data_IF_493125240973
#
_entry.id   IF_493125240973
#
_cell.length_a   1.000
_cell.length_b   1.000
_cell.length_c   1.000
_cell.angle_alpha   90.00
_cell.angle_beta   90.00
_cell.angle_gamma   90.00
#
_symmetry.space_group_name_H-M   'P 1'
#
loop_
_entity.id
_entity.type
_entity.pdbx_description
1 polymer ?
#
# COMPACT_ATOMS: atom_id res chain seq x y z
N UNK A 1 -27.19 -2.44 7.95
CA UNK A 1 -26.46 -3.22 7.33
C UNK A 1 -25.04 -3.06 7.90
N UNK A 2 -24.13 -3.62 8.05
CA UNK A 2 -23.08 -3.37 8.68
C UNK A 2 -22.14 -2.87 7.37
N UNK A 3 -21.93 -3.54 6.20
CA UNK A 3 -20.97 -2.93 5.07
C UNK A 3 -21.76 -2.62 3.95
N UNK A 4 -21.74 -2.02 3.20
CA UNK A 4 -21.41 -2.15 1.30
C UNK A 4 -20.35 -1.97 0.68
N UNK A 5 -20.63 -3.52 0.01
CA UNK A 5 -19.11 -3.78 -0.60
C UNK A 5 -19.17 -3.15 -2.18
N UNK A 6 -18.73 -2.24 -2.69
CA UNK A 6 -18.40 -1.22 -3.95
C UNK A 6 -17.18 -2.69 -5.00
N UNK A 7 -17.84 -3.12 -5.81
CA UNK A 7 -16.65 -3.80 -6.34
C UNK A 7 -16.03 -2.94 -8.04
N UNK A 8 -14.82 -2.50 -7.86
CA UNK A 8 -14.69 -1.67 -9.19
C UNK A 8 -13.30 -2.80 -9.92
N UNK A 9 -13.31 -2.14 -10.87
CA UNK A 9 -12.49 -2.98 -12.12
C UNK A 9 -11.38 -1.55 -11.87
N UNK A 10 -10.15 -2.10 -12.03
CA UNK A 10 -9.12 -1.09 -11.91
C UNK A 10 -8.23 -1.65 -13.25
N UNK A 11 -8.58 -2.64 -13.55
CA UNK A 11 -7.34 -2.99 -14.71
C UNK A 11 -7.92 -2.79 -16.31
N UNK A 12 -9.79 -2.45 -16.60
CA UNK A 12 -9.93 -3.11 -17.48
C UNK A 12 -10.70 -1.86 -18.32
N UNK A 13 -11.83 -1.15 -17.81
CA UNK A 13 -12.74 -0.69 -18.23
C UNK A 13 -12.54 0.80 -18.13
N UNK A 14 -11.82 1.57 -17.58
CA UNK A 14 -11.87 2.57 -17.42
C UNK A 14 -9.69 3.41 -17.44
N UNK A 15 -9.06 2.43 -17.49
CA UNK A 15 -7.78 2.70 -16.92
C UNK A 15 -6.84 3.19 -18.13
N UNK A 16 -6.09 4.22 -17.81
CA UNK A 16 -5.34 4.70 -18.63
C UNK A 16 -3.80 3.77 -18.81
N UNK A 17 -2.72 3.68 -19.60
CA UNK A 17 -1.53 3.10 -19.00
C UNK A 17 -0.79 3.85 -18.62
N UNK A 18 -0.27 2.96 -17.97
CA UNK A 18 0.70 3.22 -16.30
C UNK A 18 2.04 3.74 -17.11
N UNK A 19 2.38 4.63 -16.04
CA UNK A 19 3.59 5.24 -16.98
C UNK A 19 4.58 4.57 -16.33
N UNK A 20 5.80 4.64 -17.15
CA UNK A 20 7.08 3.96 -16.59
C UNK A 20 8.22 4.69 -16.85
N UNK A 21 8.83 4.73 -15.75
CA UNK A 21 10.02 5.94 -14.96
C UNK A 21 11.10 5.68 -16.02
N UNK A 22 11.06 4.92 -17.12
CA UNK A 22 12.10 4.72 -18.03
C UNK A 22 12.03 5.89 -18.51
N UNK A 23 10.40 6.23 -18.74
CA UNK A 23 10.00 7.54 -19.93
C UNK A 23 10.54 8.92 -19.46
N UNK A 24 10.90 8.65 -18.28
CA UNK A 24 11.21 9.46 -17.50
C UNK A 24 12.81 10.38 -17.00
N UNK A 25 13.55 8.93 -17.82
CA UNK A 25 14.86 9.55 -17.33
C UNK A 25 16.08 9.84 -18.53
N UNK A 26 16.87 11.05 -18.65
CA UNK A 26 17.27 11.70 -19.45
C UNK A 26 18.68 11.72 -19.47
N UNK A 27 19.56 12.42 -20.28
CA UNK A 27 21.17 12.54 -20.43
C UNK A 27 21.64 12.88 -18.87
N UNK A 28 21.08 13.83 -18.80
CA UNK A 28 20.89 14.71 -16.84
C UNK A 28 20.54 13.78 -15.98
N UNK A 29 19.35 12.70 -15.63
CA UNK A 29 18.94 11.96 -15.15
C UNK A 29 17.59 11.92 -14.43
N UNK A 30 16.50 11.90 -13.78
CA UNK A 30 15.37 11.60 -13.85
C UNK A 30 14.47 13.09 -14.35
N UNK A 31 13.78 13.50 -14.95
CA UNK A 31 12.98 14.47 -15.29
C UNK A 31 11.70 14.40 -14.15
N UNK A 32 11.78 15.06 -12.82
CA UNK A 32 11.30 14.83 -11.83
C UNK A 32 10.05 15.43 -11.93
N UNK A 33 10.17 16.66 -12.60
CA UNK A 33 8.88 17.95 -12.92
C UNK A 33 8.33 17.48 -13.88
N UNK A 34 8.77 16.77 -14.95
CA UNK A 34 7.57 16.13 -15.61
C UNK A 34 6.87 15.43 -14.95
N UNK A 35 7.79 14.22 -14.96
CA UNK A 35 7.28 12.85 -13.81
C UNK A 35 6.00 12.90 -12.70
N UNK A 36 6.37 14.35 -12.05
CA UNK A 36 5.50 14.68 -10.61
C UNK A 36 4.27 15.13 -11.80
N UNK A 37 4.21 16.25 -12.98
CA UNK A 37 3.20 17.21 -13.94
C UNK A 37 2.18 15.39 -14.32
N UNK A 38 3.13 14.89 -14.74
CA UNK A 38 2.28 13.44 -15.48
C UNK A 38 1.34 12.58 -14.49
N UNK A 39 2.36 12.29 -13.16
CA UNK A 39 1.46 11.24 -11.87
C UNK A 39 0.40 11.96 -11.43
N UNK A 40 0.42 13.40 -10.97
CA UNK A 40 -0.70 13.69 -10.44
C UNK A 40 -1.57 14.38 -11.66
N UNK A 41 -1.66 14.16 -12.62
CA UNK A 41 -2.38 14.74 -13.65
C UNK A 41 -3.91 14.57 -13.67
N UNK A 42 -4.72 15.40 -13.49
CA UNK A 42 -6.54 15.04 -13.26
C UNK A 42 -7.20 14.59 -14.61
N UNK A 43 -6.02 14.64 -15.72
CA UNK A 43 -7.19 13.73 -17.11
C UNK A 43 -6.27 12.30 -17.04
N UNK A 44 -5.46 11.79 -16.18
CA UNK A 44 -5.25 10.50 -15.60
C UNK A 44 -6.26 9.40 -14.76
N UNK A 45 -6.90 8.77 -15.22
CA UNK A 45 -7.53 7.65 -14.53
C UNK A 45 -7.27 6.35 -14.49
N UNK A 46 -7.83 5.74 -13.55
CA UNK A 46 -7.78 4.09 -12.97
C UNK A 46 -9.26 3.68 -13.29
N UNK A 47 -10.17 4.18 -12.79
CA UNK A 47 -11.30 3.59 -12.64
C UNK A 47 -12.32 4.12 -13.87
N UNK A 48 -12.37 5.16 -14.38
CA UNK A 48 -13.19 6.15 -15.86
C UNK A 48 -13.91 6.98 -15.06
N UNK A 49 -14.66 7.74 -15.84
CA UNK A 49 -15.34 8.70 -15.55
C UNK A 49 -16.77 7.82 -15.50
N UNK A 50 -17.27 7.37 -15.78
CA UNK A 50 -18.25 6.31 -15.50
C UNK A 50 -18.78 5.72 -14.05
N UNK A 51 -17.26 5.25 -13.87
CA UNK A 51 -17.33 4.15 -12.84
C UNK A 51 -17.09 4.97 -11.24
N UNK A 52 -16.35 6.29 -11.90
CA UNK A 52 -15.91 6.76 -10.62
C UNK A 52 -17.50 7.68 -10.18
N UNK A 53 -18.20 8.31 -11.30
CA UNK A 53 -19.58 8.66 -11.04
C UNK A 53 -20.52 7.90 -9.95
N UNK A 54 -20.25 6.33 -10.58
CA UNK A 54 -21.52 5.62 -10.15
C UNK A 54 -21.03 4.98 -8.77
N UNK A 55 -19.51 5.22 -8.00
CA UNK A 55 -18.73 4.73 -7.10
C UNK A 55 -19.21 6.48 -6.29
N UNK A 56 -18.60 7.68 -6.60
CA UNK A 56 -18.93 8.49 -5.86
C UNK A 56 -20.85 8.47 -5.52
N UNK A 57 -21.88 8.27 -6.86
CA UNK A 57 -23.26 7.83 -6.19
C UNK A 57 -23.88 7.17 -5.34
N UNK A 58 -22.43 6.06 -5.24
CA UNK A 58 -22.88 5.06 -4.26
C UNK A 58 -22.67 4.95 -2.89
N UNK A 59 -21.63 6.08 -2.90
CA UNK A 59 -21.23 6.11 -1.36
C UNK A 59 -22.03 7.45 -0.62
N UNK A 60 -22.50 8.32 -1.34
CA UNK A 60 -23.92 9.33 -1.59
C UNK A 60 -25.41 8.59 -0.50
N UNK A 61 -25.46 7.61 -1.22
CA UNK A 61 -26.76 6.92 -0.53
C UNK A 61 -26.34 5.74 0.11
N UNK A 62 -25.29 5.25 0.88
CA UNK A 62 -25.16 4.50 1.55
C UNK A 62 -25.49 4.85 2.90
N UNK A 63 -26.45 4.14 3.44
CA UNK A 63 -26.28 3.69 4.78
C UNK A 63 -25.85 3.01 5.80
N UNK A 64 -24.92 2.21 5.25
CA UNK A 64 -24.07 0.95 5.84
C UNK A 64 -22.96 1.99 6.97
N UNK A 65 -22.63 1.16 8.00
CA UNK A 65 -21.44 1.72 8.66
C UNK A 65 -20.40 1.27 8.22
N UNK A 66 -19.68 0.70 6.89
CA UNK A 66 -19.14 0.30 6.81
C UNK A 66 -18.90 0.78 4.79
N UNK A 67 -18.18 1.18 4.56
CA UNK A 67 -17.90 1.52 2.72
C UNK A 67 -16.76 0.69 2.24
N UNK A 68 -17.06 -0.26 1.66
CA UNK A 68 -15.91 -1.04 1.59
C UNK A 68 -15.62 -1.27 -0.03
N UNK A 69 -14.55 -1.23 -0.73
CA UNK A 69 -13.48 -1.10 -1.77
C UNK A 69 -13.12 -2.41 -2.13
N UNK A 70 -13.41 -2.95 -2.59
CA UNK A 70 -13.24 -4.37 -3.63
C UNK A 70 -12.35 -4.00 -4.65
N UNK A 71 -11.06 -4.14 -4.83
CA UNK A 71 -10.12 -3.86 -6.15
C UNK A 71 -9.28 -4.56 -6.35
N UNK A 72 -8.27 -4.30 -7.16
CA UNK A 72 -7.09 -5.17 -7.58
C UNK A 72 -6.28 -4.21 -6.76
N UNK A 73 -5.51 -3.52 -7.04
CA UNK A 73 -4.35 -2.70 -7.25
C UNK A 73 -4.39 -1.86 -5.81
N UNK A 74 -3.48 -1.88 -5.13
CA UNK A 74 -2.97 -0.79 -3.52
C UNK A 74 -3.78 0.62 -3.88
N UNK A 75 -4.52 0.91 -2.39
CA UNK A 75 -4.65 2.27 -2.52
C UNK A 75 -3.64 3.00 -1.60
N UNK A 76 -2.89 2.43 -0.45
CA UNK A 76 -2.19 2.83 0.39
C UNK A 76 -0.97 3.55 -0.54
N UNK A 77 0.06 4.65 -0.12
CA UNK A 77 1.17 5.24 -0.66
C UNK A 77 2.34 3.92 -0.60
N UNK A 78 2.94 3.58 -1.15
CA UNK A 78 4.21 3.11 -1.57
C UNK A 78 5.17 3.79 -1.81
N UNK A 79 5.71 4.90 -1.19
CA UNK A 79 6.68 5.90 -1.36
C UNK A 79 7.97 5.17 -0.88
N UNK A 80 9.12 5.10 -1.50
CA UNK A 80 9.85 4.44 -1.20
C UNK A 80 11.54 5.46 -1.70
N UNK A 81 12.47 5.57 -0.92
CA UNK A 81 13.66 6.55 -1.25
C UNK A 81 14.39 6.13 -2.54
N UNK A 82 14.30 7.48 -3.25
CA UNK A 82 14.50 7.42 -4.59
C UNK A 82 15.94 6.43 -5.19
N UNK A 83 17.04 6.51 -4.48
CA UNK A 83 18.20 5.37 -4.69
C UNK A 83 17.29 3.63 -4.46
N UNK A 84 16.60 3.67 -3.95
CA UNK A 84 16.03 1.99 -4.13
C UNK A 84 15.72 1.99 -5.19
N UNK A 85 14.04 3.12 -5.74
CA UNK A 85 13.66 2.62 -7.15
C UNK A 85 14.35 2.93 -7.80
N UNK A 86 15.49 3.38 -8.39
CA UNK A 86 17.05 3.46 -9.50
C UNK A 86 17.06 2.45 -9.42
N UNK A 87 17.73 1.50 -8.58
CA UNK A 87 18.10 0.42 -8.35
C UNK A 87 16.96 -1.15 -8.93
N UNK A 88 15.81 -0.20 -8.64
CA UNK A 88 15.08 -1.84 -8.79
C UNK A 88 14.38 -1.34 -10.30
N UNK A 89 14.18 -0.01 -10.91
CA UNK A 89 13.84 0.18 -11.73
C UNK A 89 14.64 -0.10 -13.06
N UNK A 90 16.41 -0.43 -12.50
CA UNK A 90 17.50 -0.98 -13.37
C UNK A 90 18.00 -2.50 -13.08
N UNK A 91 16.71 -2.86 -12.50
CA UNK A 91 17.24 -4.31 -11.93
C UNK A 91 18.84 -4.78 -11.64
N UNK A 92 19.40 -3.90 -10.91
CA UNK A 92 20.43 -3.91 -9.97
C UNK A 92 20.07 -4.29 -8.44
N UNK A 93 19.74 -5.57 -8.68
CA UNK A 93 19.75 -6.13 -7.26
C UNK A 93 20.34 -6.18 -6.10
N UNK A 94 22.23 -6.49 -6.86
CA UNK A 94 22.69 -6.86 -5.73
C UNK A 94 23.02 -5.55 -5.18
N UNK A 95 23.39 -6.52 -3.39
CA UNK A 95 23.19 -4.96 -2.33
C UNK A 95 22.27 -4.54 -2.16
N UNK A 96 21.43 -4.86 -2.73
CA UNK A 96 19.83 -4.13 -2.36
C UNK A 96 19.46 -4.46 -1.16
N UNK A 97 19.64 -5.60 -0.38
CA UNK A 97 18.87 -5.62 1.36
C UNK A 97 19.69 -4.85 1.86
N UNK A 98 21.04 -4.69 1.70
CA UNK A 98 21.68 -4.10 2.65
C UNK A 98 21.82 -2.83 2.12
N UNK A 99 21.37 -2.46 1.14
CA UNK A 99 21.48 -0.51 1.14
C UNK A 99 19.66 -0.47 1.53
N UNK A 100 19.17 -1.52 1.43
CA UNK A 100 17.07 -1.00 2.46
C UNK A 100 17.59 -1.29 3.95
N UNK A 101 18.86 -1.74 4.75
CA UNK A 101 18.63 -2.34 5.88
C UNK A 101 19.52 -0.45 6.30
N UNK A 102 20.42 -0.16 5.33
CA UNK A 102 21.09 1.32 5.82
C UNK A 102 20.34 2.82 6.23
N UNK A 103 19.21 2.18 5.12
CA UNK A 103 18.22 3.81 4.28
C UNK A 103 17.37 3.50 5.89
N UNK A 104 16.90 2.48 5.94
CA UNK A 104 15.90 1.45 7.55
C UNK A 104 16.48 2.64 9.00
N UNK A 105 17.66 2.33 8.35
CA UNK A 105 18.80 2.80 9.90
C UNK A 105 18.45 4.00 10.25
N UNK A 106 18.90 4.81 8.50
CA UNK A 106 19.25 6.10 8.78
C UNK A 106 17.33 7.26 9.18
N UNK A 107 16.35 6.39 8.61
CA UNK A 107 15.21 6.61 8.50
C UNK A 107 15.31 6.52 10.19
N UNK A 108 15.30 5.43 10.91
CA UNK A 108 15.15 5.02 12.45
C UNK A 108 15.94 5.98 13.40
N UNK A 109 16.85 6.36 12.80
CA UNK A 109 17.78 7.69 13.63
C UNK A 109 17.32 8.70 13.35
N UNK A 110 16.51 9.07 12.18
CA UNK A 110 15.61 10.82 11.82
C UNK A 110 14.59 10.63 13.09
N UNK A 111 13.51 9.15 12.90
CA UNK A 111 12.35 9.24 14.14
C UNK A 111 12.95 9.36 15.68
N UNK A 112 13.81 8.76 15.94
CA UNK A 112 14.45 9.18 17.22
C UNK A 112 15.10 10.82 17.32
N UNK A 113 15.04 11.56 16.41
CA UNK A 113 15.32 12.84 16.92
C UNK A 113 17.09 12.86 16.81
N UNK A 114 17.79 12.10 15.98
CA UNK A 114 19.35 11.79 16.20
C UNK A 114 19.99 13.42 15.71
N UNK A 115 20.57 14.54 16.13
CA UNK A 115 21.22 15.47 15.68
C UNK A 115 22.35 15.48 15.12
N UNK A 116 23.13 14.42 14.53
CA UNK A 116 24.07 13.78 14.42
C UNK A 116 23.99 13.63 12.82
N UNK A 117 22.78 13.43 12.26
CA UNK A 117 22.23 13.04 11.01
C UNK A 117 22.88 14.55 10.01
N UNK A 118 23.52 14.08 9.04
CA UNK A 118 23.43 15.12 7.78
C UNK A 118 22.47 15.49 6.89
N UNK A 119 22.72 16.35 6.31
CA UNK A 119 21.45 17.01 5.17
C UNK A 119 21.37 15.94 4.09
N UNK A 120 22.68 15.23 4.13
CA UNK A 120 23.21 14.38 3.28
C UNK A 120 22.32 13.03 3.36
N UNK A 121 22.55 12.43 4.56
CA UNK A 121 21.43 11.62 5.01
C UNK A 121 20.02 11.32 5.09
N UNK A 122 20.07 13.05 5.15
CA UNK A 122 18.51 13.01 5.65
C UNK A 122 17.66 13.21 4.10
N UNK A 123 18.26 13.49 2.99
CA UNK A 123 17.83 13.70 2.22
C UNK A 123 17.87 12.31 1.27
N UNK A 124 18.70 11.28 1.97
CA UNK A 124 18.82 9.92 1.11
C UNK A 124 17.62 9.42 1.42
N UNK A 125 16.54 9.67 2.56
CA UNK A 125 15.76 8.89 2.93
C UNK A 125 14.16 9.67 2.86
N UNK A 126 14.48 10.74 2.61
CA UNK A 126 13.17 11.82 2.00
C UNK A 126 12.82 11.97 0.71
N UNK A 127 14.41 12.22 0.20
CA UNK A 127 13.76 12.00 -1.00
C UNK A 127 13.02 10.71 -1.78
N UNK A 128 11.82 10.84 -1.63
CA UNK A 128 10.84 9.14 -2.10
C UNK A 128 10.27 9.90 -3.32
N UNK A 129 9.77 8.59 -4.03
CA UNK A 129 8.72 8.69 -5.21
C UNK A 129 7.88 7.30 -5.28
N UNK A 130 6.82 7.27 -5.56
CA UNK A 130 6.13 5.58 -5.37
C UNK A 130 6.48 4.75 -6.47
N UNK A 131 6.58 3.21 -5.78
CA UNK A 131 6.68 2.32 -5.73
C UNK A 131 6.36 1.71 -6.83
N UNK A 132 4.93 1.52 -6.97
CA UNK A 132 4.11 0.54 -7.79
C UNK A 132 3.29 1.90 -8.71
N UNK A 133 3.51 2.08 -9.93
CA UNK A 133 3.02 3.24 -10.73
C UNK A 133 1.68 2.26 -11.40
N UNK A 134 1.72 1.39 -11.13
CA UNK A 134 1.04 0.41 -11.69
C UNK A 134 -0.34 0.38 -10.68
N UNK A 135 -0.32 0.30 -9.55
CA UNK A 135 -1.62 1.22 -8.40
C UNK A 135 -1.84 2.35 -8.26
N UNK A 136 -2.62 2.75 -7.16
CA UNK A 136 -3.29 4.20 -7.50
C UNK A 136 -2.40 5.48 -7.12
N UNK A 137 -0.87 5.12 -6.78
CA UNK A 137 0.32 5.76 -6.86
C UNK A 137 0.79 6.12 -8.18
N UNK A 138 0.40 6.06 -9.33
CA UNK A 138 0.16 5.92 -10.59
C UNK A 138 -1.13 6.64 -11.31
N UNK A 139 -2.13 7.21 -10.42
CA UNK A 139 -3.53 7.92 -10.41
C UNK A 139 -3.46 8.99 -9.21
N UNK A 140 -3.09 9.56 -9.03
CA UNK A 140 -2.63 10.27 -7.75
C UNK A 140 -4.38 11.18 -7.39
N UNK A 141 -4.53 11.63 -8.66
CA UNK A 141 -5.57 12.77 -8.67
C UNK A 141 -6.73 12.31 -8.52
N UNK A 142 -6.89 11.06 -9.27
CA UNK A 142 -8.17 9.99 -8.74
C UNK A 142 -8.34 9.17 -7.83
N UNK A 143 -6.95 9.06 -7.01
CA UNK A 143 -6.83 8.37 -5.78
C UNK A 143 -7.48 9.76 -4.57
N UNK A 144 -6.57 10.73 -4.84
CA UNK A 144 -7.69 12.02 -3.78
C UNK A 144 -9.18 12.43 -4.43
N UNK A 145 -9.87 12.73 -5.77
CA UNK A 145 -11.20 12.69 -5.84
C UNK A 145 -12.03 11.02 -5.09
N UNK A 146 -11.44 10.01 -4.92
CA UNK A 146 -11.80 9.40 -4.10
C UNK A 146 -12.10 9.20 -2.73
N UNK A 147 -10.61 9.69 -2.04
CA UNK A 147 -10.43 9.63 -0.23
C UNK A 147 -11.63 10.98 -0.73
N UNK A 148 -10.92 11.81 -0.83
CA UNK A 148 -11.86 13.07 -0.69
C UNK A 148 -13.48 13.01 -1.00
N UNK A 149 -13.94 12.37 -1.52
CA UNK A 149 -15.68 12.12 -1.82
C UNK A 149 -16.18 11.38 -0.11
N UNK A 150 -15.29 10.09 0.32
CA UNK A 150 -15.32 9.27 1.28
C UNK A 150 -15.24 10.72 2.71
N UNK A 151 -14.70 10.93 2.66
CA UNK A 151 -14.02 12.29 3.51
C UNK A 151 -15.25 13.09 3.66
N UNK A 152 -15.70 13.82 2.12
CA UNK A 152 -16.75 14.82 2.59
C UNK A 152 -17.80 14.28 2.91
N UNK A 153 -18.30 13.08 2.79
CA UNK A 153 -19.65 12.08 3.13
C UNK A 153 -19.72 11.59 4.41
N UNK A 154 -18.29 11.64 5.20
CA UNK A 154 -18.05 11.24 6.24
C UNK A 154 -17.99 9.91 6.31
N UNK A 155 -17.63 9.65 5.48
CA UNK A 155 -17.47 7.30 5.74
C UNK A 155 -16.59 6.63 6.35
N UNK A 156 -16.86 5.51 6.74
CA UNK A 156 -15.65 5.07 7.57
C UNK A 156 -15.37 3.52 5.87
N UNK A 157 -14.20 4.31 5.77
CA UNK A 157 -13.65 3.52 4.46
C UNK A 157 -13.19 2.57 4.14
N UNK A 158 -13.25 1.30 3.83
CA UNK A 158 -12.10 0.00 3.90
C UNK A 158 -11.88 -0.51 2.54
N UNK A 159 -10.54 -0.32 2.03
CA UNK A 159 -10.26 -0.86 1.07
C UNK A 159 -9.66 -2.36 0.91
N UNK A 160 -10.12 -3.00 0.16
CA UNK A 160 -9.68 -4.21 -0.15
C UNK A 160 -8.86 -4.74 -0.90
N UNK A 161 -7.70 -5.10 -1.34
CA UNK A 161 -6.71 -5.49 -2.47
C UNK A 161 -5.99 -6.54 -2.45
N UNK A 162 -5.21 -6.94 -3.63
CA UNK A 162 -4.51 -7.88 -3.96
C UNK A 162 -3.32 -7.86 -4.60
N UNK A 163 -3.41 -8.25 -5.73
CA UNK A 163 -2.57 -7.97 -7.06
C UNK A 163 -1.11 -8.09 -6.55
N UNK A 164 -0.35 -7.38 -5.69
CA UNK A 164 0.96 -7.47 -4.96
C UNK A 164 1.29 -8.60 -4.57
N UNK A 165 0.74 -9.79 -4.02
CA UNK A 165 1.09 -10.94 -3.60
C UNK A 165 1.54 -10.98 -2.23
N UNK A 166 1.57 -9.78 -1.33
CA UNK A 166 1.49 -9.51 -0.55
C UNK A 166 0.67 -8.91 0.34
N UNK A 167 0.99 -9.17 1.85
CA UNK A 167 -0.03 -8.69 2.93
C UNK A 167 0.25 -7.50 3.37
N UNK A 168 -0.62 -6.73 3.40
CA UNK A 168 -0.79 -5.22 4.00
C UNK A 168 -1.63 -4.83 4.59
N UNK A 169 -1.23 -3.91 5.44
CA UNK A 169 -2.10 -3.14 6.22
C UNK A 169 -1.98 -1.49 6.33
N UNK A 170 -2.75 -0.94 5.51
CA UNK A 170 -2.22 0.98 5.13
C UNK A 170 -3.16 1.89 6.26
N UNK A 171 -2.71 2.57 6.78
CA UNK A 171 -3.54 4.09 6.44
C UNK A 171 -3.58 4.63 5.48
N UNK A 172 -5.16 5.02 5.53
CA UNK A 172 -5.24 5.96 3.72
C UNK A 172 -5.24 7.46 4.65
N UNK A 173 -4.40 8.04 4.05
CA UNK A 173 -4.21 9.71 4.14
C UNK A 173 -4.74 10.26 2.59
N UNK A 174 -4.93 11.33 3.05
CA UNK A 174 -5.43 12.44 1.82
C UNK A 174 -4.17 13.12 1.33
N UNK A 175 -3.86 14.20 0.73
CA UNK A 175 -2.73 14.87 0.43
C UNK A 175 -2.36 15.83 1.44
N UNK A 176 -3.24 16.10 2.41
CA UNK A 176 -3.28 17.26 3.28
C UNK A 176 -2.89 16.00 4.75
N UNK A 177 -2.80 14.99 4.47
CA UNK A 177 -2.13 14.21 5.84
C UNK A 177 -3.65 13.75 6.48
N UNK A 178 -4.98 13.87 6.35
CA UNK A 178 -6.48 13.71 7.19
C UNK A 178 -6.17 12.05 6.69
N UNK A 179 -6.09 11.56 8.11
CA UNK A 179 -6.94 9.88 8.18
C UNK A 179 -8.28 9.71 7.43
N UNK A 180 -8.28 9.01 6.31
CA UNK A 180 -9.53 8.96 5.98
C UNK A 180 -10.30 7.57 6.04
N UNK A 181 -9.36 6.34 6.13
CA UNK A 181 -10.01 4.69 6.10
C UNK A 181 -8.64 4.21 6.14
N UNK A 182 -8.96 2.75 5.75
CA UNK A 182 -7.77 1.82 6.07
C UNK A 182 -7.99 1.03 4.45
N UNK A 183 -6.56 0.82 4.66
CA UNK A 183 -6.73 -0.44 3.31
C UNK A 183 -6.05 -1.93 4.12
N UNK A 184 -6.95 -3.28 3.68
CA UNK A 184 -6.07 -4.51 3.98
C UNK A 184 -5.89 -4.98 2.35
N UNK A 185 -4.73 -5.52 2.32
CA UNK A 185 -4.35 -6.47 1.07
C UNK A 185 -3.86 -8.10 1.71
N UNK A 186 -4.39 -8.33 1.01
CA UNK A 186 -4.18 -10.27 0.71
C UNK A 186 -2.88 -10.70 0.15
N UNK A 187 -1.98 -11.77 0.96
CA UNK A 187 -1.25 -12.24 0.07
C UNK A 187 -1.69 -13.21 -0.78
N UNK A 188 -0.61 -13.77 -1.75
CA UNK A 188 -1.56 -14.86 -3.03
C UNK A 188 -1.32 -15.73 -2.61
N UNK A 189 -2.16 -16.89 -3.12
CA UNK A 189 -2.19 -18.10 -2.97
C UNK A 189 -1.20 -19.09 -3.17
N UNK A 190 0.02 -18.85 -4.77
CA UNK A 190 0.73 -19.40 -5.10
C UNK A 190 1.58 -18.43 -5.72
N UNK A 191 1.17 -17.10 -6.09
CA UNK A 191 2.27 -16.53 -6.82
C UNK A 191 3.37 -15.77 -6.12
N UNK A 192 4.44 -15.79 -6.55
CA UNK A 192 5.54 -15.26 -5.97
C UNK A 192 5.21 -13.68 -5.33
N UNK A 193 5.91 -13.66 -3.94
CA UNK A 193 6.22 -11.57 -3.49
C UNK A 193 7.08 -11.09 -4.29
N UNK A 194 7.20 -10.24 -3.15
CA UNK A 194 8.47 -9.14 -3.28
C UNK A 194 9.94 -9.68 -2.95
N UNK A 195 9.68 -11.11 -1.97
CA UNK A 195 11.14 -11.75 -1.64
C UNK A 195 11.60 -12.28 -3.21
N UNK A 196 10.63 -12.68 -4.01
CA UNK A 196 11.40 -12.99 -5.28
C UNK A 196 11.82 -12.37 -6.46
N UNK A 197 10.85 -10.97 -6.32
CA UNK A 197 10.96 -10.14 -6.76
C UNK A 197 12.36 -9.13 -6.68
N UNK A 198 12.66 -8.87 -5.52
CA UNK A 198 14.00 -7.92 -5.19
C UNK A 198 15.17 -8.94 -4.20
N UNK A 199 15.10 -10.45 -4.90
CA UNK A 199 15.59 -11.34 -4.07
C UNK A 199 16.60 -11.17 -2.62
N UNK A 200 15.13 -10.96 -2.20
CA UNK A 200 15.58 -11.37 -0.32
C UNK A 200 15.54 -12.80 -0.02
N UNK A 201 17.22 -13.10 0.45
CA UNK A 201 16.69 -14.37 1.47
C UNK A 201 16.05 -14.24 2.35
N UNK A 202 16.21 -15.41 2.75
CA UNK A 202 15.25 -16.01 3.69
C UNK A 202 15.43 -15.08 4.89
N UNK A 203 16.40 -15.95 5.07
CA UNK A 203 17.30 -15.46 6.48
C UNK A 203 16.98 -13.77 6.84
N UNK A 204 17.03 -12.79 5.57
CA UNK A 204 16.63 -11.54 5.52
C UNK A 204 15.15 -11.36 5.60
N UNK A 205 14.26 -11.93 5.23
CA UNK A 205 12.95 -11.71 5.35
C UNK A 205 12.48 -10.68 6.11
N UNK A 206 12.56 -10.98 7.37
CA UNK A 206 12.02 -10.16 8.88
C UNK A 206 13.07 -9.08 9.24
N UNK A 207 13.80 -8.73 8.32
CA UNK A 207 14.96 -7.46 8.44
C UNK A 207 14.02 -6.70 7.30
N UNK A 208 14.11 -6.98 6.44
CA UNK A 208 13.42 -6.47 4.95
C UNK A 208 11.75 -6.08 5.50
N UNK A 209 11.03 -6.62 6.04
CA UNK A 209 10.11 -6.39 6.16
C UNK A 209 9.44 -5.11 7.01
N UNK A 210 10.82 -4.86 8.61
CA UNK A 210 11.01 -4.14 9.53
C UNK A 210 12.02 -3.00 8.80
N UNK A 211 12.55 -2.82 7.81
CA UNK A 211 13.10 -2.15 7.52
C UNK A 211 11.73 -1.21 6.11
N UNK A 212 11.38 -2.03 5.00
CA UNK A 212 9.98 -1.31 3.98
C UNK A 212 9.24 -1.01 5.41
N UNK A 213 8.97 -1.26 6.51
CA UNK A 213 7.53 -0.61 7.63
C UNK A 213 8.32 0.43 7.86
N UNK A 214 9.29 1.03 8.25
CA UNK A 214 10.54 2.00 8.15
C UNK A 214 10.19 3.18 7.51
N UNK A 215 10.41 2.81 6.11
CA UNK A 215 10.37 3.55 5.09
C UNK A 215 9.08 3.98 4.04
N UNK A 216 8.37 3.15 4.62
CA UNK A 216 7.31 3.48 4.01
C UNK A 216 5.87 4.20 4.80
N UNK A 217 6.15 5.71 4.55
CA UNK A 217 5.25 6.11 5.72
C UNK A 217 3.57 5.10 5.94
N UNK A 218 2.35 5.61 7.15
CA UNK A 218 0.74 4.76 6.58
C UNK A 218 1.18 3.37 6.21
N UNK A 219 2.22 2.70 6.24
CA UNK A 219 2.17 1.30 6.31
C UNK A 219 2.27 0.67 8.05
N UNK A 220 1.18 -0.04 8.18
CA UNK A 220 1.53 -0.53 9.73
C UNK A 220 1.68 -1.97 9.74
N UNK A 221 1.47 -3.07 9.18
CA UNK A 221 1.57 -4.38 9.11
C UNK A 221 2.06 -4.57 7.30
N UNK A 222 2.68 -5.67 7.23
CA UNK A 222 3.67 -6.10 6.09
C UNK A 222 4.04 -7.08 5.99
N UNK A 223 3.77 -8.44 5.45
CA UNK A 223 4.27 -9.71 5.18
C UNK A 223 4.54 -10.14 3.59
N UNK A 224 6.16 -10.28 3.15
CA UNK A 224 7.03 -10.02 2.54
C UNK A 224 6.89 -11.26 1.04
N UNK A 225 6.56 -12.85 1.97
CA UNK A 225 7.12 -13.87 1.42
C UNK A 225 5.93 -14.99 1.97
N UNK A 226 5.02 -14.83 2.66
CA UNK A 226 3.96 -15.89 2.49
C UNK A 226 2.80 -16.00 1.88
N UNK A 227 2.38 -17.27 1.36
CA UNK A 227 1.33 -16.98 0.89
C UNK A 227 -0.20 -17.43 2.02
N UNK A 228 -0.99 -17.29 1.41
CA UNK A 228 -2.18 -17.69 2.61
C UNK A 228 -3.30 -16.75 1.77
N UNK A 229 -4.64 -16.38 2.88
CA UNK A 229 -5.37 -16.01 2.97
C UNK A 229 -5.87 -14.95 4.00
N UNK A 230 -6.46 -13.86 3.74
CA UNK A 230 -7.35 -12.87 4.95
C UNK A 230 -8.76 -13.09 5.06
N UNK A 231 -8.89 -13.40 6.13
CA UNK A 231 -10.63 -13.38 6.48
C UNK A 231 -11.27 -11.99 6.91
N UNK A 232 -11.54 -10.86 6.40
CA UNK A 232 -12.56 -9.55 6.96
C UNK A 232 -13.80 -9.67 7.58
N UNK A 233 -13.84 -9.00 8.24
CA UNK A 233 -15.29 -9.16 9.54
C UNK A 233 -15.48 -7.86 9.77
N UNK A 234 -16.59 -7.65 9.42
CA UNK A 234 -17.46 -6.12 9.79
C UNK A 234 -18.45 -6.69 10.56
N UNK A 235 -18.48 -5.79 11.83
CA UNK A 235 -19.07 -5.57 12.65
C UNK A 235 -20.23 -3.94 12.59
N UNK A 236 -21.04 -3.74 13.52
CA UNK A 236 -21.43 -2.13 13.83
C UNK A 236 -20.20 -1.39 14.64
N UNK A 237 -18.78 -2.43 15.51
CA UNK A 237 -18.04 -1.28 16.51
C UNK A 237 -16.73 -1.61 16.00
N UNK A 238 -16.44 -2.70 14.90
CA UNK A 238 -14.91 -2.55 13.98
C UNK A 238 -15.23 -3.59 12.49
N UNK A 239 -14.49 -2.92 11.76
CA UNK A 239 -13.58 -4.17 10.53
C UNK A 239 -12.25 -4.61 10.92
N UNK A 240 -12.26 -6.06 11.08
CA UNK A 240 -11.18 -6.70 11.43
C UNK A 240 -10.43 -7.24 10.32
N UNK A 241 -9.63 -7.60 10.18
CA UNK A 241 -8.78 -8.22 8.91
C UNK A 241 -7.83 -9.07 9.71
N UNK A 242 -8.10 -10.78 8.96
CA UNK A 242 -7.44 -11.75 9.64
C UNK A 242 -6.50 -12.21 8.85
N UNK A 243 -4.53 -12.37 8.78
CA UNK A 243 -3.82 -12.85 7.72
C UNK A 243 -3.79 -14.24 7.99
N UNK A 244 -4.18 -15.51 7.78
CA UNK A 244 -4.07 -16.68 7.74
C UNK A 244 -2.50 -17.19 6.35
N UNK A 245 -1.53 -17.65 7.15
CA UNK A 245 -0.37 -17.75 6.12
C UNK A 245 0.55 -19.66 6.55
N UNK A 246 0.30 -20.12 5.21
CA UNK A 246 0.80 -21.54 5.25
C UNK A 246 2.50 -21.53 5.25
N UNK A 247 3.42 -22.85 5.81
CA UNK A 247 4.29 -22.76 5.73
C UNK A 247 5.20 -23.66 4.60
N UNK A 248 4.36 -23.65 3.78
CA UNK A 248 4.50 -24.20 2.64
C UNK A 248 3.25 -24.50 1.42
N UNK A 249 3.93 -24.10 0.29
CA UNK A 249 2.84 -24.21 -0.92
C UNK A 249 3.44 -24.90 -2.14
N UNK A 250 4.71 -25.38 -1.81
CA UNK A 250 5.00 -26.63 -2.27
C UNK A 250 5.35 -28.21 -2.26
N UNK A 251 4.19 -28.34 -1.20
CA UNK A 251 3.65 -29.88 -0.70
C UNK A 251 2.19 -29.98 -0.79
N UNK A 252 1.40 -31.28 -0.75
CA UNK A 252 -0.43 -30.94 0.14
C UNK A 252 0.13 -31.41 1.39
N UNK A 253 0.90 -31.63 1.95
CA UNK A 253 0.86 -31.62 3.68
C UNK A 253 1.28 -30.21 3.69
N UNK A 254 0.57 -29.05 4.03
CA UNK A 254 0.88 -28.01 4.64
C UNK A 254 0.34 -27.59 6.05
N UNK A 255 0.59 -26.85 7.10
CA UNK A 255 0.35 -25.98 8.72
C UNK A 255 0.23 -24.66 7.92
N UNK A 256 -1.08 -23.83 9.06
CA UNK A 256 -0.92 -22.92 9.39
C UNK A 256 -0.33 -22.21 9.69
N UNK A 257 0.65 -21.54 9.76
CA UNK A 257 1.57 -20.87 10.52
C UNK A 257 1.56 -19.87 11.19
N UNK A 258 1.11 -20.48 12.55
CA UNK A 258 0.61 -19.73 13.65
C UNK A 258 1.54 -18.95 14.20
N UNK A 259 3.07 -18.49 13.80
CA UNK A 259 3.60 -17.65 14.20
C UNK A 259 3.80 -15.84 13.77
N UNK A 260 3.42 -16.31 11.97
CA UNK A 260 3.40 -15.22 11.31
C UNK A 260 1.61 -14.88 11.45
N UNK A 261 0.98 -15.62 11.57
CA UNK A 261 -0.80 -14.95 11.56
C UNK A 261 -0.71 -13.67 12.10
N UNK A 262 -1.77 -12.77 11.64
CA UNK A 262 -1.56 -11.63 12.37
C UNK A 262 -3.00 -11.01 11.96
N UNK A 263 -3.36 -10.12 12.71
CA UNK A 263 -4.43 -9.46 12.87
C UNK A 263 -4.71 -7.72 12.99
N UNK A 264 -5.15 -7.08 12.32
CA UNK A 264 -5.46 -5.54 12.64
C UNK A 264 -7.29 -5.45 12.33
N UNK A 265 -7.27 -4.25 13.15
CA UNK A 265 -8.80 -3.62 13.13
C UNK A 265 -8.65 -2.21 13.11
N UNK A 266 -9.74 -1.88 12.19
CA UNK A 266 -10.56 -0.31 11.99
C UNK A 266 -11.71 -0.24 13.16
N UNK A 267 -11.75 1.17 13.88
CA UNK A 267 -12.72 1.34 14.73
C UNK A 267 -14.13 2.42 13.85
N UNK A 268 -15.08 2.57 13.69
CA UNK A 268 -15.70 3.66 12.99
C UNK A 268 -15.66 5.00 13.68
N UNK A 269 -15.77 5.92 12.97
CA UNK A 269 -15.93 7.45 13.03
C UNK A 269 -14.90 8.18 13.08
N UNK A 270 -15.28 9.48 13.31
CA UNK A 270 -14.19 10.28 12.87
C UNK A 270 -12.85 10.29 14.78
N UNK A 271 -11.86 10.72 13.94
CA UNK A 271 -10.50 10.24 14.57
C UNK A 271 -10.19 8.61 15.29
N UNK A 272 -11.12 7.44 14.38
CA UNK A 272 -10.77 5.96 15.05
C UNK A 272 -10.38 5.38 13.97
N UNK A 273 -10.53 6.01 12.41
CA UNK A 273 -10.07 5.43 11.23
C UNK A 273 -8.90 5.06 10.92
N UNK A 274 -8.24 4.60 11.54
CA UNK A 274 -6.65 3.76 11.86
C UNK A 274 -6.36 2.62 12.01
N UNK A 275 -5.38 1.79 11.55
CA UNK A 275 -5.54 0.64 11.50
C UNK A 275 -4.97 0.54 13.02
N UNK A 276 -4.91 -0.89 13.90
CA UNK A 276 -5.55 -0.89 15.16
C UNK A 276 -4.66 -2.48 15.63
N UNK A 277 -3.76 -2.88 16.26
CA UNK A 277 -3.43 -4.22 16.19
C UNK A 277 -4.23 -4.45 17.55
N UNK A 278 -5.24 -6.18 17.10
CA UNK A 278 -5.68 -6.65 17.60
C UNK A 278 -5.12 -8.24 17.43
N UNK A 279 -5.98 -9.03 18.41
CA UNK A 279 -5.48 -10.36 18.46
C UNK A 279 -6.20 -11.28 17.84
N UNK A 280 -6.06 -12.28 17.04
CA UNK A 280 -6.90 -13.20 16.14
C UNK A 280 -8.02 -13.65 16.82
N UNK A 281 -9.29 -13.33 16.23
CA UNK A 281 -10.38 -13.63 16.79
C UNK A 281 -10.99 -15.05 17.03
#
# INVERSE_FOLDING_TARGET
MDADLHMLDTRIIGRDQQLDYMDYFTGEGLDAARFTADVGSENRTLLGAEQLLWLQSSLNYSTATWQVLGQQVLMGRMNLPAELLVAIATEQFDGLPEKLAELAQLKGRELQGDPSLTDEELARVNTVAPYNLDAWDGYQYEREVVLGTAKALNKNLVVLAGDTHNAWANNLKDIQGDQIGVEFATASVTSPGLEEYLGIPDDMIQGAEQAIGLLVDDLDYLNVNQRGYMLVTFTPEEARADWYFVDTIKSKDYQIDASRTASRRVLPGPGNRTVQDTSIG
#
